data_IF_268749612256
#
_entry.id   IF_268749612256
#
_cell.length_a   1.000
_cell.length_b   1.000
_cell.length_c   1.000
_cell.angle_alpha   90.00
_cell.angle_beta   90.00
_cell.angle_gamma   90.00
#
_symmetry.space_group_name_H-M   'P 1'
#
loop_
_entity.id
_entity.type
_entity.pdbx_description
1 polymer ?
#
# COMPACT_ATOMS: atom_id res chain seq x y z
N UNK A 1 12.28 0.35 -1.50
CA UNK A 1 10.60 -0.07 -1.07
C UNK A 1 11.34 -1.13 -0.09
N UNK A 2 12.35 -1.88 -0.03
CA UNK A 2 13.34 -2.20 1.71
C UNK A 2 12.79 -1.83 2.54
N UNK A 3 13.14 -0.73 2.85
CA UNK A 3 12.98 0.56 4.08
C UNK A 3 11.42 0.80 4.19
N UNK A 4 10.84 0.45 3.29
CA UNK A 4 9.26 0.50 3.83
C UNK A 4 8.33 -0.49 3.75
N UNK A 5 9.00 -1.67 3.18
CA UNK A 5 8.62 -3.14 4.07
C UNK A 5 8.62 -3.73 5.44
N UNK A 6 10.28 -2.93 5.58
CA UNK A 6 10.73 -3.05 7.44
C UNK A 6 9.92 -2.12 8.20
N UNK A 7 9.68 -1.04 7.67
CA UNK A 7 8.61 -0.47 8.40
C UNK A 7 7.38 -0.55 8.90
N UNK A 8 6.65 -0.90 8.01
CA UNK A 8 5.24 -2.16 7.89
C UNK A 8 5.65 -3.22 8.77
N UNK A 9 6.38 -3.68 8.76
CA UNK A 9 6.72 -4.77 9.33
C UNK A 9 7.20 -4.36 11.22
N UNK A 10 7.72 -3.32 11.60
CA UNK A 10 8.07 -2.64 12.68
C UNK A 10 6.73 -2.33 13.48
N UNK A 11 5.86 -1.80 12.62
CA UNK A 11 4.20 -1.22 13.28
C UNK A 11 3.24 -1.94 12.84
N UNK A 12 3.50 -3.37 12.39
CA UNK A 12 2.28 -4.53 12.54
C UNK A 12 1.35 -4.17 11.25
N UNK A 13 1.82 -3.45 10.16
CA UNK A 13 1.09 -3.62 8.66
C UNK A 13 0.13 -1.68 8.45
N UNK A 14 0.11 -1.55 7.58
CA UNK A 14 -0.56 -0.24 7.23
C UNK A 14 -0.03 0.68 6.21
N UNK A 15 0.13 1.91 6.34
CA UNK A 15 0.76 2.23 5.08
C UNK A 15 2.12 3.27 5.34
N UNK A 16 2.67 3.28 4.66
CA UNK A 16 4.01 4.07 4.62
C UNK A 16 4.54 4.62 3.33
N UNK A 17 5.01 6.10 3.55
CA UNK A 17 5.68 7.00 2.59
C UNK A 17 7.40 6.85 2.88
N UNK A 18 8.05 6.42 2.03
CA UNK A 18 9.84 6.55 2.31
C UNK A 18 9.95 7.38 0.68
N UNK A 19 10.81 8.27 1.03
CA UNK A 19 11.77 8.76 0.12
C UNK A 19 13.34 8.33 0.17
N UNK A 20 14.27 8.26 -0.89
CA UNK A 20 15.14 8.25 -0.29
C UNK A 20 16.11 7.63 0.78
N UNK A 21 15.80 6.21 1.10
CA UNK A 21 15.80 5.91 2.60
C UNK A 21 15.17 6.46 3.85
N UNK A 22 14.25 7.29 3.99
CA UNK A 22 13.84 8.16 4.85
C UNK A 22 12.75 7.87 4.97
N UNK A 23 11.95 7.43 6.27
CA UNK A 23 10.40 6.96 6.30
C UNK A 23 10.22 8.79 6.35
N UNK A 24 9.09 9.41 5.42
CA UNK A 24 8.38 10.58 5.40
C UNK A 24 7.04 10.55 6.48
N UNK A 25 6.31 9.22 6.15
CA UNK A 25 4.73 9.40 7.07
C UNK A 25 4.66 7.90 7.04
N UNK A 26 3.77 7.43 8.37
CA UNK A 26 3.48 5.90 8.48
C UNK A 26 2.14 6.10 9.18
N UNK A 27 1.06 5.34 8.60
CA UNK A 27 -0.27 5.12 8.95
C UNK A 27 -0.17 3.73 10.26
N UNK A 28 -0.33 3.56 11.28
CA UNK A 28 -0.02 2.46 11.49
C UNK A 28 -1.55 1.39 11.76
N UNK A 29 -1.33 0.53 11.19
CA UNK A 29 -2.74 0.01 11.09
C UNK A 29 -2.48 -1.53 11.52
N UNK A 30 -1.97 -1.57 13.20
CA UNK A 30 -1.63 -2.99 13.67
C UNK A 30 -2.23 -3.92 14.17
N UNK A 31 -3.99 -3.87 13.91
CA UNK A 31 -4.24 -5.48 13.89
C UNK A 31 -5.07 -5.41 12.18
N UNK A 32 -4.07 -6.38 11.69
CA UNK A 32 -4.02 -7.28 10.44
C UNK A 32 -3.60 -6.53 9.30
N UNK A 33 -3.33 -5.01 9.51
CA UNK A 33 -2.87 -4.29 8.87
C UNK A 33 -3.84 -3.40 8.13
N UNK A 34 -5.17 -3.71 9.05
CA UNK A 34 -6.79 -2.56 8.56
C UNK A 34 -6.93 -2.01 9.51
N UNK A 35 -6.64 -2.01 11.24
CA UNK A 35 -7.28 -1.14 11.82
C UNK A 35 -6.48 -0.91 13.02
N UNK A 36 -6.66 0.11 13.99
CA UNK A 36 -5.87 0.46 14.86
C UNK A 36 -6.79 0.65 16.07
N UNK A 37 -5.66 0.73 16.80
CA UNK A 37 -6.55 1.17 18.59
C UNK A 37 -6.36 2.50 18.81
N UNK A 38 -5.73 3.27 18.11
CA UNK A 38 -5.79 4.81 18.13
C UNK A 38 -7.50 5.53 17.73
N UNK A 39 -7.41 6.78 18.36
CA UNK A 39 -8.52 7.54 18.10
C UNK A 39 -8.97 7.75 16.60
N UNK A 40 -9.81 7.37 15.80
CA UNK A 40 -10.15 8.28 14.64
C UNK A 40 -9.56 9.12 14.51
N UNK A 41 -9.37 10.25 15.28
CA UNK A 41 -8.76 11.81 14.96
C UNK A 41 -7.19 11.84 14.80
N UNK A 42 -6.22 10.77 15.61
CA UNK A 42 -5.31 10.21 15.58
C UNK A 42 -4.87 9.38 14.53
N UNK A 43 -5.51 8.59 13.77
CA UNK A 43 -5.59 8.53 12.56
C UNK A 43 -5.72 9.17 11.29
N UNK A 44 -6.54 9.77 11.67
CA UNK A 44 -7.08 11.18 10.40
C UNK A 44 -5.88 11.81 10.65
N UNK A 45 -5.03 12.28 11.11
CA UNK A 45 -3.74 13.05 11.68
C UNK A 45 -2.89 12.16 10.58
N UNK A 46 -2.88 11.11 10.56
CA UNK A 46 -1.48 10.55 10.48
C UNK A 46 -1.67 10.26 8.69
N UNK A 47 -3.28 10.00 8.35
CA UNK A 47 -3.53 9.98 7.41
C UNK A 47 -3.40 11.54 6.51
N UNK A 48 -3.42 12.29 6.93
CA UNK A 48 -3.05 13.70 6.17
C UNK A 48 -1.77 13.78 5.92
N UNK A 49 -0.88 13.30 7.37
CA UNK A 49 0.57 13.21 6.78
C UNK A 49 1.49 12.53 5.88
N UNK A 50 0.60 11.40 5.95
CA UNK A 50 1.19 10.22 4.94
C UNK A 50 0.62 11.08 3.30
N UNK A 51 -0.65 11.65 3.28
CA UNK A 51 -1.19 12.47 1.79
C UNK A 51 0.02 13.72 1.69
N UNK A 52 0.16 14.45 2.50
CA UNK A 52 1.34 15.08 2.53
C UNK A 52 2.85 14.93 1.53
N UNK A 53 3.25 13.64 2.57
CA UNK A 53 4.24 12.82 1.92
C UNK A 53 4.40 12.45 0.50
N UNK A 54 3.17 12.29 -0.34
CA UNK A 54 2.69 11.60 -1.25
C UNK A 54 2.94 12.50 -2.39
N UNK A 55 2.55 13.65 -1.86
CA UNK A 55 3.41 14.99 -3.38
C UNK A 55 4.76 15.13 -2.64
N UNK A 56 5.65 14.85 -2.07
CA UNK A 56 7.26 14.74 -2.48
C UNK A 56 7.47 13.53 -3.21
N UNK A 57 6.38 12.34 -2.83
CA UNK A 57 7.11 11.22 -4.14
C UNK A 57 6.45 11.75 -5.25
N UNK A 58 5.88 12.34 -5.99
CA UNK A 58 4.98 13.41 -7.21
C UNK A 58 4.16 12.54 -7.56
N UNK A 59 3.02 11.86 -6.50
CA UNK A 59 2.03 11.67 -6.08
C UNK A 59 0.60 12.41 -6.31
N UNK A 60 -0.20 12.47 -6.36
CA UNK A 60 -1.18 13.50 -6.28
C UNK A 60 -1.71 12.79 -4.75
N UNK A 61 -2.45 13.90 -4.68
CA UNK A 61 -3.24 13.85 -2.72
C UNK A 61 -4.59 12.61 -3.20
N UNK A 62 -4.90 11.78 -4.15
CA UNK A 62 -6.01 11.20 -3.70
C UNK A 62 -5.60 9.69 -3.77
N UNK A 63 -4.41 9.18 -3.92
CA UNK A 63 -3.96 8.03 -4.43
C UNK A 63 -4.17 6.81 -3.34
N UNK A 64 -3.97 6.75 -1.46
CA UNK A 64 -3.91 5.91 -1.22
C UNK A 64 -4.92 4.87 -1.16
N UNK A 65 -5.82 4.99 -1.61
CA UNK A 65 -7.62 4.88 -1.67
C UNK A 65 -7.12 3.50 -3.26
N UNK A 66 -6.49 4.15 -4.05
CA UNK A 66 -6.04 3.64 -5.63
C UNK A 66 -5.23 2.46 -5.19
N UNK A 67 -4.05 2.82 -4.64
CA UNK A 67 -3.00 1.55 -4.38
C UNK A 67 -4.01 0.49 -3.64
N UNK A 68 -4.95 0.56 -2.36
CA UNK A 68 -5.52 -0.94 -2.28
C UNK A 68 -6.72 -1.15 -3.34
N UNK A 69 -7.10 -0.66 -4.39
CA UNK A 69 -7.92 -1.40 -5.23
C UNK A 69 -7.10 -2.19 -6.14
N UNK A 70 -5.88 -2.16 -5.95
CA UNK A 70 -5.07 -2.64 -7.22
C UNK A 70 -4.98 -4.59 -6.57
N UNK A 71 -5.39 -4.69 -5.02
CA UNK A 71 -5.39 -5.99 -4.61
C UNK A 71 -6.41 -6.31 -4.74
N UNK A 72 -7.50 -5.92 -5.35
CA UNK A 72 -8.97 -6.58 -5.45
C UNK A 72 -8.56 -7.29 -6.76
N UNK A 73 -9.07 -8.49 -6.68
CA UNK A 73 -9.01 -9.58 -7.74
C UNK A 73 -10.63 -9.64 -8.77
N UNK A 74 -11.74 -8.97 -7.87
CA UNK A 74 -13.06 -8.53 -8.62
C UNK A 74 -13.36 -7.90 -10.16
N UNK A 75 -11.98 -7.12 -10.57
CA UNK A 75 -11.99 -6.06 -11.26
C UNK A 75 -11.77 -6.97 -12.63
N UNK A 76 -11.99 -6.84 -13.82
CA UNK A 76 -11.91 -7.78 -15.05
C UNK A 76 -11.33 -7.57 -15.99
N UNK A 77 -9.77 -7.70 -15.32
CA UNK A 77 -8.49 -7.03 -16.06
C UNK A 77 -7.37 -8.21 -14.72
N UNK A 78 -5.68 -7.44 -15.71
CA UNK A 78 -4.78 -8.25 -15.08
C UNK A 78 -4.49 -7.86 -13.89
N UNK A 79 -4.19 -8.55 -12.79
CA UNK A 79 -3.98 -8.26 -11.25
C UNK A 79 -2.49 -8.74 -10.88
N UNK A 80 -1.69 -8.61 -9.72
CA UNK A 80 -0.62 -8.60 -9.36
C UNK A 80 -1.55 -9.20 -7.81
N UNK A 81 -0.61 -10.82 -7.53
CA UNK A 81 -1.41 -11.55 -6.60
C UNK A 81 0.15 -11.98 -5.58
N UNK A 82 -0.04 -12.53 -4.74
CA UNK A 82 1.17 -12.33 -3.89
C UNK A 82 1.58 -14.28 -4.21
N UNK A 83 1.07 -14.76 -5.31
CA UNK A 83 1.24 -15.77 -6.17
C UNK A 83 2.08 -15.60 -7.25
N UNK A 84 1.78 -14.22 -8.03
CA UNK A 84 2.14 -13.90 -9.59
C UNK A 84 1.25 -13.10 -10.08
N UNK A 85 1.54 -13.02 -11.55
CA UNK A 85 0.64 -11.95 -12.25
C UNK A 85 -0.82 -12.95 -12.65
N UNK A 86 -1.67 -12.75 -12.42
CA UNK A 86 -2.84 -13.46 -12.66
C UNK A 86 -3.71 -12.83 -13.72
N UNK A 87 -4.54 -13.26 -14.94
CA UNK A 87 -5.21 -12.97 -16.20
C UNK A 87 -6.84 -13.75 -15.30
N UNK A 88 -7.44 -12.17 -14.67
CA UNK A 88 -8.34 -12.40 -13.81
C UNK A 88 -9.93 -13.64 -15.32
N UNK A 89 -9.76 -12.66 -16.18
CA UNK A 89 -10.53 -13.31 -17.65
C UNK A 89 -10.11 -14.86 -18.07
N UNK A 90 -9.61 -15.04 -17.65
CA UNK A 90 -8.99 -17.15 -18.10
C UNK A 90 -8.85 -17.23 -17.15
N UNK A 91 -8.26 -16.98 -15.83
CA UNK A 91 -7.91 -17.59 -14.95
C UNK A 91 -6.88 -18.66 -14.71
N UNK A 92 -5.75 -17.65 -15.20
CA UNK A 92 -4.16 -17.91 -15.87
C UNK A 92 -3.18 -17.21 -15.09
N UNK A 93 -2.57 -18.17 -14.54
CA UNK A 93 -1.15 -17.06 -13.87
C UNK A 93 -0.21 -16.84 -15.93
N UNK A 94 0.42 -15.34 -15.46
CA UNK A 94 1.15 -14.65 -16.61
C UNK A 94 2.27 -14.98 -16.26
N UNK A 95 3.59 -15.43 -17.19
CA UNK A 95 4.73 -15.40 -16.60
C UNK A 95 5.04 -14.12 -16.90
N UNK A 96 5.62 -13.53 -15.22
CA UNK A 96 6.37 -12.31 -14.92
C UNK A 96 7.50 -12.26 -15.59
N UNK A 97 8.23 -13.09 -16.07
CA UNK A 97 9.54 -12.67 -16.89
C UNK A 97 9.51 -13.57 -18.21
N UNK A 98 9.97 -13.16 -19.16
CA UNK A 98 10.37 -13.45 -20.27
C UNK A 98 11.81 -13.98 -20.20
N UNK A 99 12.04 -15.29 -19.60
CA UNK A 99 13.19 -16.05 -19.50
C UNK A 99 13.86 -17.48 -19.50
#
# INVERSE_FOLDING_TARGET
MFMAARELERVGGGLTAVLNGQVLATVALPIAGLMSPLTVADVASQETDLEAALTKLGLPQSYPIHLLAMALPVVPQIRLTDLGLVDIASQQFIPALAG
#
